data_IF_187474999835
#
_entry.id   IF_187474999835
#
_cell.length_a   1.000
_cell.length_b   1.000
_cell.length_c   1.000
_cell.angle_alpha   90.00
_cell.angle_beta   90.00
_cell.angle_gamma   90.00
#
_symmetry.space_group_name_H-M   'P 1'
#
loop_
_entity.id
_entity.type
_entity.pdbx_description
1 polymer ?
#
# COMPACT_ATOMS: atom_id res chain seq x y z
N UNK A 1 27.36 -12.05 -14.08
CA UNK A 1 26.62 -11.31 -14.87
C UNK A 1 26.62 -9.70 -14.03
N UNK A 2 26.64 -9.21 -14.49
CA UNK A 2 27.25 -7.65 -14.10
C UNK A 2 25.73 -7.04 -13.73
N UNK A 3 26.34 -6.19 -12.63
CA UNK A 3 24.29 -5.60 -11.81
C UNK A 3 23.58 -4.63 -12.72
N UNK A 4 24.89 -3.82 -13.88
CA UNK A 4 23.99 -3.13 -14.82
C UNK A 4 23.54 -3.64 -15.92
N UNK A 5 23.27 -4.90 -15.76
CA UNK A 5 22.37 -5.65 -16.83
C UNK A 5 21.35 -6.26 -15.69
N UNK A 6 21.19 -6.31 -14.31
CA UNK A 6 20.30 -6.50 -14.01
C UNK A 6 19.19 -5.35 -13.97
N UNK A 7 17.68 -6.37 -14.37
CA UNK A 7 16.04 -5.27 -13.87
C UNK A 7 15.53 -6.15 -12.88
N UNK A 8 15.38 -5.26 -11.98
CA UNK A 8 14.34 -5.59 -11.02
C UNK A 8 12.68 -5.37 -11.45
N UNK A 9 11.91 -6.64 -11.18
CA UNK A 9 10.70 -6.48 -11.41
C UNK A 9 9.90 -6.64 -9.74
N UNK A 10 9.07 -6.04 -9.78
CA UNK A 10 8.36 -5.89 -8.00
C UNK A 10 6.99 -5.55 -8.70
N UNK A 11 6.12 -6.24 -7.90
CA UNK A 11 4.52 -5.58 -7.69
C UNK A 11 4.13 -5.80 -6.31
N UNK A 12 3.55 -4.88 -6.19
CA UNK A 12 3.02 -4.23 -4.77
C UNK A 12 1.49 -3.88 -5.09
N UNK A 13 0.86 -4.50 -4.29
CA UNK A 13 -0.50 -4.60 -3.85
C UNK A 13 -0.75 -3.20 -3.00
N UNK A 14 -2.18 -2.65 -3.17
CA UNK A 14 -2.27 -1.55 -1.98
C UNK A 14 -4.12 -1.89 -1.60
N UNK A 15 -4.08 -2.08 -0.76
CA UNK A 15 -5.15 -2.53 0.08
C UNK A 15 -6.03 -1.15 0.22
N UNK A 16 -7.45 -1.08 0.05
CA UNK A 16 -8.52 -0.14 0.39
C UNK A 16 -9.49 -0.08 1.69
N UNK A 17 -8.70 -1.31 2.46
CA UNK A 17 -9.23 -1.15 3.64
C UNK A 17 -8.94 -0.20 4.70
N UNK A 18 -9.23 1.05 4.62
CA UNK A 18 -9.11 2.32 5.44
C UNK A 18 -9.70 2.47 7.02
N UNK A 19 -11.11 2.11 6.82
CA UNK A 19 -11.81 1.87 7.50
C UNK A 19 -11.36 1.60 9.55
N UNK A 20 -11.35 1.99 10.18
CA UNK A 20 -10.80 2.51 11.26
C UNK A 20 -12.07 1.21 12.30
N UNK A 21 -11.44 0.11 12.89
CA UNK A 21 -12.20 -0.72 13.78
C UNK A 21 -12.24 -0.63 14.86
N UNK A 22 -12.14 0.77 15.61
CA UNK A 22 -12.27 1.18 16.70
C UNK A 22 -12.93 2.63 16.84
N UNK A 23 -13.61 3.08 18.15
CA UNK A 23 -13.99 4.22 18.08
C UNK A 23 -14.27 4.77 19.32
N UNK A 24 -14.26 5.65 19.81
CA UNK A 24 -14.44 6.38 21.36
C UNK A 24 -15.63 7.05 21.39
N UNK A 25 -16.42 6.74 22.31
CA UNK A 25 -17.59 7.41 22.69
C UNK A 25 -17.29 7.81 24.12
N UNK A 26 -18.59 8.40 24.69
CA UNK A 26 -18.96 8.77 26.22
C UNK A 26 -19.53 7.62 26.80
N UNK A 27 -19.04 7.67 27.77
CA UNK A 27 -19.50 6.21 29.07
C UNK A 27 -20.94 6.64 28.82
N UNK A 28 -21.60 4.87 28.22
CA UNK A 28 -23.11 5.16 27.98
C UNK A 28 -23.58 4.87 27.01
N UNK A 29 -22.44 5.12 25.67
CA UNK A 29 -22.71 6.10 24.70
C UNK A 29 -22.49 5.04 23.82
N UNK A 30 -22.74 4.32 22.63
CA UNK A 30 -22.76 3.25 21.57
C UNK A 30 -21.88 3.95 20.78
N UNK A 31 -20.70 3.18 20.23
CA UNK A 31 -19.74 4.17 19.09
C UNK A 31 -20.33 3.84 17.80
N UNK A 32 -20.84 4.51 16.78
CA UNK A 32 -21.39 4.29 15.27
C UNK A 32 -20.51 4.30 14.50
N UNK A 33 -19.94 3.94 13.35
CA UNK A 33 -19.42 3.73 12.52
C UNK A 33 -19.45 3.18 10.67
N UNK A 34 -19.74 4.12 9.31
CA UNK A 34 -20.23 3.37 8.47
C UNK A 34 -18.72 2.92 7.93
N UNK A 35 -18.56 1.88 7.12
CA UNK A 35 -17.59 1.05 6.46
C UNK A 35 -18.66 1.10 5.15
N UNK A 36 -17.38 1.58 4.25
CA UNK A 36 -17.40 1.41 2.80
C UNK A 36 -17.94 -0.06 2.39
N UNK A 37 -18.78 -0.80 2.58
CA UNK A 37 -19.03 -2.21 2.27
C UNK A 37 -19.42 -1.97 0.89
N UNK A 38 -18.98 -2.35 -0.37
CA UNK A 38 -19.20 -2.58 -1.51
C UNK A 38 -18.47 -2.65 -2.58
N UNK A 39 -17.08 -2.00 -2.44
CA UNK A 39 -16.50 -1.94 -3.87
C UNK A 39 -15.13 -2.00 -3.14
N UNK A 40 -14.18 -3.37 -3.32
CA UNK A 40 -12.89 -3.44 -2.79
C UNK A 40 -12.02 -3.68 -3.90
N UNK A 41 -11.61 -2.09 -4.19
CA UNK A 41 -10.80 -2.11 -5.32
C UNK A 41 -9.72 -2.72 -4.60
N UNK A 42 -8.58 -3.36 -5.19
CA UNK A 42 -7.12 -3.44 -5.25
C UNK A 42 -6.46 -2.91 -6.25
N UNK A 43 -5.11 -1.87 -6.46
CA UNK A 43 -4.33 -1.12 -6.55
C UNK A 43 -2.97 -2.45 -6.76
N UNK A 44 -2.91 -2.86 -8.18
CA UNK A 44 -1.68 -3.73 -8.37
C UNK A 44 -0.83 -2.27 -8.96
N UNK A 45 0.67 -2.04 -8.42
CA UNK A 45 1.40 -1.61 -9.40
C UNK A 45 2.20 -2.55 -9.67
N UNK A 46 3.00 -2.25 -10.58
CA UNK A 46 3.94 -2.98 -11.21
C UNK A 46 5.29 -1.58 -11.27
N UNK A 47 6.29 -2.26 -11.27
CA UNK A 47 7.34 -1.45 -10.97
C UNK A 47 8.91 -1.76 -11.80
N UNK A 48 9.89 -1.64 -12.77
CA UNK A 48 10.66 -1.80 -12.87
C UNK A 48 11.80 -0.99 -12.42
N UNK A 49 12.53 -1.41 -12.25
CA UNK A 49 13.94 -0.67 -11.46
C UNK A 49 15.55 -1.09 -12.09
N UNK A 50 15.95 -0.40 -12.32
CA UNK A 50 17.83 -0.86 -12.74
C UNK A 50 18.19 0.41 -11.63
N UNK A 51 19.63 -0.55 -11.27
CA UNK A 51 20.32 0.25 -10.53
C UNK A 51 21.61 0.99 -11.23
N UNK A 52 21.49 2.04 -10.86
CA UNK A 52 22.63 3.40 -11.40
C UNK A 52 23.68 3.56 -10.32
N UNK A 53 24.50 3.70 -10.70
CA UNK A 53 25.63 4.25 -9.49
C UNK A 53 25.81 5.31 -9.47
N UNK A 54 25.39 5.98 -8.92
CA UNK A 54 25.59 7.64 -8.95
C UNK A 54 26.85 8.29 -8.19
N UNK A 55 27.36 7.56 -7.05
CA UNK A 55 28.84 7.50 -6.80
C UNK A 55 29.81 7.94 -7.16
N UNK A 56 29.45 7.74 -8.51
CA UNK A 56 31.60 7.46 -9.49
C UNK A 56 30.96 8.80 -10.36
N UNK A 57 30.39 10.20 -9.99
CA UNK A 57 30.75 11.29 -10.40
C UNK A 57 30.71 12.04 -9.48
#
# INVERSE_FOLDING_TARGET
MPAERLVFLDESGVTTKMARTHARAPRGQRAYGSVPLGSWQRLTVWGRSRVRAWWRR
#
